data_IF_492700869880
#
_entry.id   IF_492700869880
#
_cell.length_a   1.000
_cell.length_b   1.000
_cell.length_c   1.000
_cell.angle_alpha   90.00
_cell.angle_beta   90.00
_cell.angle_gamma   90.00
#
_symmetry.space_group_name_H-M   'P 1'
#
loop_
_entity.id
_entity.type
_entity.pdbx_description
1 polymer ?
#
# COMPACT_ATOMS: atom_id res chain seq x y z
N UNK A 1 -23.79 -14.24 19.97
CA UNK A 1 -22.59 -12.60 19.70
C UNK A 1 -21.28 -13.59 18.93
N UNK A 2 -21.23 -13.28 17.40
CA UNK A 2 -20.08 -13.44 16.87
C UNK A 2 -19.15 -12.56 17.22
N UNK A 3 -17.58 -13.20 18.02
CA UNK A 3 -16.61 -12.36 18.41
C UNK A 3 -16.41 -11.55 16.98
N UNK A 4 -16.25 -10.62 16.66
CA UNK A 4 -15.50 -9.43 15.98
C UNK A 4 -14.17 -9.97 15.68
N UNK A 5 -13.45 -9.46 14.38
CA UNK A 5 -12.07 -9.78 14.88
C UNK A 5 -12.04 -8.83 15.24
N UNK A 6 -11.23 -8.57 16.52
CA UNK A 6 -10.10 -7.67 16.88
C UNK A 6 -8.70 -7.43 16.24
N UNK A 7 -8.86 -7.11 15.00
CA UNK A 7 -8.09 -6.31 14.21
C UNK A 7 -8.39 -6.11 12.60
N UNK A 8 -8.71 -5.26 12.10
CA UNK A 8 -8.16 -4.70 10.56
C UNK A 8 -7.47 -4.53 10.14
N UNK A 9 -7.22 -4.67 8.64
CA UNK A 9 -6.42 -4.86 7.75
C UNK A 9 -6.73 -3.60 6.31
N UNK A 10 -5.33 -3.25 6.20
CA UNK A 10 -5.50 -2.18 5.17
C UNK A 10 -4.14 -2.83 3.74
N UNK A 11 -4.51 -3.41 2.81
CA UNK A 11 -3.68 -3.88 1.73
C UNK A 11 -3.07 -2.29 0.98
N UNK A 12 -2.15 -2.20 0.93
CA UNK A 12 -1.80 -1.54 -0.36
C UNK A 12 -0.85 -2.17 -1.53
N UNK A 13 -1.75 -1.32 -2.58
CA UNK A 13 -1.35 -2.41 -4.15
C UNK A 13 -0.50 -1.52 -4.99
N UNK A 14 0.84 -1.44 -5.21
CA UNK A 14 1.38 -0.96 -6.10
C UNK A 14 1.75 -1.96 -7.56
N UNK A 15 0.96 -3.04 -7.03
CA UNK A 15 1.46 -3.88 -8.52
C UNK A 15 -0.12 -3.81 -9.94
N UNK A 16 -0.79 -3.44 -9.63
CA UNK A 16 -1.94 -3.03 -10.54
C UNK A 16 -2.31 -1.63 -10.80
N UNK A 17 -2.55 -1.34 -12.23
CA UNK A 17 -3.36 -0.22 -12.63
C UNK A 17 -4.27 -0.59 -13.27
N UNK A 18 -5.25 0.67 -14.36
CA UNK A 18 -6.11 -0.17 -14.89
C UNK A 18 -5.97 -0.59 -16.41
N UNK A 19 -6.51 -1.76 -16.80
CA UNK A 19 -6.12 -2.82 -18.05
C UNK A 19 -5.68 -1.96 -19.52
N UNK A 20 -5.53 -0.49 -19.62
CA UNK A 20 -4.57 -0.04 -20.64
C UNK A 20 -3.16 0.47 -19.47
N UNK A 21 -2.86 0.60 -18.65
CA UNK A 21 -2.08 0.93 -17.90
C UNK A 21 -0.98 0.36 -17.50
N UNK A 22 0.38 -0.26 -17.50
CA UNK A 22 1.14 -1.43 -17.51
C UNK A 22 1.87 -0.44 -15.77
N UNK A 23 2.31 -1.43 -15.05
CA UNK A 23 2.85 -1.00 -13.60
C UNK A 23 4.10 -0.95 -14.07
N UNK A 24 5.07 -0.24 -14.44
CA UNK A 24 6.49 -0.64 -15.34
C UNK A 24 7.79 -0.08 -14.19
N UNK A 25 7.20 0.59 -12.12
CA UNK A 25 8.12 0.49 -11.52
C UNK A 25 7.15 1.24 -10.20
N UNK A 26 7.44 0.81 -9.17
CA UNK A 26 6.85 1.11 -7.94
C UNK A 26 7.57 1.11 -6.57
N UNK A 27 7.82 1.91 -5.67
CA UNK A 27 8.61 2.21 -4.56
C UNK A 27 7.42 1.85 -3.26
N UNK A 28 7.56 2.07 -2.45
CA UNK A 28 7.16 2.29 -0.71
C UNK A 28 7.64 2.62 0.28
N UNK A 29 7.73 3.19 0.73
CA UNK A 29 8.19 2.98 2.15
C UNK A 29 7.06 3.29 3.51
N UNK A 30 7.34 2.65 4.43
CA UNK A 30 6.84 2.58 6.02
C UNK A 30 6.88 3.70 6.46
N UNK A 31 6.31 4.84 6.76
CA UNK A 31 7.29 6.06 7.92
C UNK A 31 6.71 5.54 9.21
N UNK A 32 7.24 5.11 10.36
CA UNK A 32 6.65 5.28 11.76
C UNK A 32 5.76 4.45 11.91
N UNK A 33 4.80 4.81 12.14
CA UNK A 33 3.56 3.82 12.82
C UNK A 33 2.37 4.42 11.97
N UNK A 34 2.27 5.36 11.38
CA UNK A 34 1.17 5.98 11.20
C UNK A 34 0.99 6.50 9.50
N UNK A 35 2.08 6.20 8.25
CA UNK A 35 2.23 6.98 7.08
C UNK A 35 3.01 5.70 6.37
N UNK A 36 2.29 5.60 5.28
CA UNK A 36 3.13 5.24 4.12
C UNK A 36 3.16 6.55 2.76
N UNK A 37 4.63 6.04 2.38
CA UNK A 37 4.66 6.62 1.46
C UNK A 37 5.30 6.18 -0.23
N UNK A 38 4.80 6.87 -1.20
CA UNK A 38 5.52 5.55 -2.43
C UNK A 38 5.24 6.29 -3.68
N UNK A 39 5.44 5.84 -4.54
CA UNK A 39 5.15 6.15 -5.98
C UNK A 39 4.93 4.61 -7.02
N UNK A 40 4.12 4.72 -7.95
CA UNK A 40 3.77 3.73 -9.51
C UNK A 40 4.60 4.46 -10.29
N UNK A 41 5.47 4.30 -11.51
CA UNK A 41 5.80 4.62 -12.53
C UNK A 41 4.45 3.48 -13.81
N UNK A 42 3.67 4.43 -14.26
CA UNK A 42 2.81 3.44 -15.24
C UNK A 42 3.04 4.16 -16.82
N UNK A 43 3.24 2.94 -17.63
CA UNK A 43 3.46 3.27 -19.08
C UNK A 43 1.61 2.88 -19.87
N UNK A 44 1.39 4.17 -19.98
CA UNK A 44 -0.02 4.03 -21.28
C UNK A 44 -0.02 3.11 -22.42
N UNK A 45 -0.55 2.73 -22.68
CA UNK A 45 -0.68 1.43 -23.92
C UNK A 45 -0.82 2.36 -25.21
N UNK A 46 -0.52 1.48 -26.32
CA UNK A 46 -0.56 2.78 -27.89
C UNK A 46 0.99 3.82 -27.91
N UNK A 47 2.22 3.36 -27.06
CA UNK A 47 2.92 4.69 -27.25
C UNK A 47 3.35 6.01 -26.44
N UNK A 48 1.95 6.04 -25.46
CA UNK A 48 1.31 7.09 -24.16
C UNK A 48 2.93 6.90 -23.64
N UNK A 49 2.83 8.39 -23.16
CA UNK A 49 3.82 8.59 -22.15
C UNK A 49 3.93 7.54 -20.66
N UNK A 50 5.39 7.73 -20.26
CA UNK A 50 5.26 7.37 -19.16
C UNK A 50 5.00 8.38 -17.95
N UNK A 51 4.33 7.97 -16.92
CA UNK A 51 3.87 9.19 -15.61
C UNK A 51 4.25 8.70 -14.60
N UNK A 52 4.52 9.17 -13.29
CA UNK A 52 5.05 8.90 -12.05
C UNK A 52 3.52 9.78 -10.91
N UNK A 53 2.84 8.74 -10.32
CA UNK A 53 2.17 9.54 -9.49
C UNK A 53 2.69 9.25 -7.77
N UNK A 54 2.72 10.25 -7.33
CA UNK A 54 3.50 9.88 -6.25
C UNK A 54 2.00 9.86 -4.88
N UNK A 55 2.52 9.41 -4.18
CA UNK A 55 1.27 9.44 -2.93
C UNK A 55 2.07 9.21 -1.68
N UNK A 56 0.97 9.72 -0.89
CA UNK A 56 1.22 10.16 1.06
C UNK A 56 -0.20 9.23 1.74
N UNK A 57 -0.49 8.11 2.28
CA UNK A 57 -1.36 7.70 2.78
C UNK A 57 -1.01 8.05 4.33
N UNK A 58 -1.90 9.00 5.07
CA UNK A 58 -1.73 8.79 6.60
C UNK A 58 -2.70 8.79 7.46
N UNK A 59 -2.78 7.75 8.17
CA UNK A 59 -3.28 7.56 9.35
C UNK A 59 -4.01 7.98 10.18
N UNK A 60 -5.05 8.37 10.86
CA UNK A 60 -5.77 8.43 12.05
C UNK A 60 -5.10 8.05 13.33
N UNK A 61 -4.52 6.75 13.23
CA UNK A 61 -4.44 5.94 14.67
C UNK A 61 -3.31 4.96 14.02
N UNK A 62 -2.91 4.34 15.03
CA UNK A 62 -1.13 4.05 15.03
C UNK A 62 -1.61 1.86 14.54
N UNK A 63 -0.90 2.01 13.18
CA UNK A 63 -0.93 0.50 12.86
C UNK A 63 -0.39 -0.37 13.66
N UNK A 64 0.01 -1.90 14.79
CA UNK A 64 0.68 -2.26 15.33
C UNK A 64 1.20 -3.57 14.59
N UNK A 65 1.32 -3.67 13.43
CA UNK A 65 2.03 -4.73 12.62
C UNK A 65 1.84 -4.87 11.13
N UNK A 66 3.10 -4.17 10.62
CA UNK A 66 2.95 -4.00 9.20
C UNK A 66 3.73 -5.30 8.44
N UNK A 67 4.23 -4.99 7.12
CA UNK A 67 5.25 -5.55 6.17
C UNK A 67 4.95 -5.18 5.02
N UNK A 68 5.75 -5.67 3.80
CA UNK A 68 5.97 -5.08 2.94
C UNK A 68 5.73 -6.60 1.93
N UNK A 69 5.04 -6.78 1.14
CA UNK A 69 5.21 -7.35 -0.10
C UNK A 69 5.50 -7.50 -1.38
N UNK A 70 6.09 -8.64 -2.32
CA UNK A 70 6.33 -8.65 -3.75
C UNK A 70 6.18 -10.25 -4.25
N UNK A 71 7.07 -10.62 -4.88
CA UNK A 71 7.14 -11.84 -5.66
C UNK A 71 7.32 -13.19 -4.78
N UNK A 72 8.01 -13.00 -3.76
CA UNK A 72 8.44 -14.03 -2.46
C UNK A 72 7.84 -13.99 -1.69
N UNK A 73 6.69 -13.46 -1.56
CA UNK A 73 5.00 -13.21 -0.41
C UNK A 73 5.77 -11.89 0.21
N UNK A 74 5.32 -12.28 1.78
CA UNK A 74 5.59 -11.19 2.81
C UNK A 74 6.80 -11.13 3.38
N UNK A 75 7.10 -9.79 3.84
CA UNK A 75 8.24 -10.07 4.59
C UNK A 75 7.44 -8.88 5.74
N UNK A 76 7.58 -9.71 7.02
CA UNK A 76 7.19 -8.91 8.40
C UNK A 76 7.73 -7.63 9.12
N UNK A 77 7.94 -6.72 9.34
CA UNK A 77 8.65 -5.39 9.93
C UNK A 77 9.55 -4.88 8.55
N UNK A 78 9.51 -5.32 7.48
CA UNK A 78 10.02 -4.51 6.59
C UNK A 78 9.08 -3.27 6.38
N UNK A 79 9.94 -2.59 5.99
CA UNK A 79 9.56 -0.92 5.59
C UNK A 79 9.61 -0.31 4.68
N UNK A 80 10.40 -0.83 3.47
CA UNK A 80 10.67 -0.59 2.11
C UNK A 80 10.34 -1.71 1.43
N UNK A 81 9.58 -1.57 0.10
CA UNK A 81 8.89 -2.25 -0.82
C UNK A 81 9.60 -2.03 -2.14
N UNK A 82 10.12 -2.20 -3.44
CA UNK A 82 10.34 -2.33 -4.82
C UNK A 82 10.05 -3.08 -5.60
N UNK A 83 8.90 -2.94 -6.78
CA UNK A 83 8.57 -4.04 -7.71
C UNK A 83 9.13 -2.92 -9.24
N UNK A 84 9.61 -3.83 -10.05
CA UNK A 84 9.80 -4.01 -11.31
C UNK A 84 8.72 -4.01 -12.33
N UNK A 85 8.84 -3.63 -13.26
CA UNK A 85 7.73 -4.08 -14.51
C UNK A 85 6.45 -5.49 -14.01
N UNK A 86 5.25 -5.02 -14.21
CA UNK A 86 4.51 -6.41 -13.77
C UNK A 86 4.96 -7.12 -12.33
N UNK A 87 5.50 -6.87 -11.66
CA UNK A 87 5.79 -7.26 -10.51
C UNK A 87 5.06 -7.00 -9.61
N UNK A 88 4.78 -8.05 -8.48
CA UNK A 88 3.61 -7.82 -7.39
C UNK A 88 4.81 -6.78 -6.69
N UNK A 89 3.95 -5.65 -5.73
CA UNK A 89 4.63 -5.07 -4.76
C UNK A 89 3.12 -3.69 -3.84
N UNK A 90 3.67 -4.19 -2.90
CA UNK A 90 2.84 -3.57 -2.11
C UNK A 90 3.25 -3.44 0.16
N UNK A 91 2.50 -3.21 0.34
CA UNK A 91 2.49 -2.99 2.00
C UNK A 91 1.19 -3.66 2.38
N UNK A 92 1.07 -4.22 3.95
CA UNK A 92 -0.14 -4.46 4.62
C UNK A 92 0.23 -4.11 5.98
N UNK A 93 -0.54 -3.96 6.45
CA UNK A 93 -0.65 -2.93 7.97
C UNK A 93 -2.39 -3.11 8.52
N UNK A 94 -1.81 -3.27 9.76
CA UNK A 94 -2.79 -4.11 10.56
C UNK A 94 -3.12 -3.25 11.80
N UNK A 95 -4.34 -2.65 12.48
CA UNK A 95 -4.63 -2.27 12.85
C UNK A 95 -5.67 -2.95 14.55
N UNK A 96 -5.66 -2.41 15.58
CA UNK A 96 -6.21 -2.77 16.75
C UNK A 96 -8.00 -2.07 16.49
N UNK A 97 -8.88 -3.48 16.47
CA UNK A 97 -10.23 -2.38 16.38
C UNK A 97 -10.09 -2.78 17.63
N UNK A 98 -10.55 -1.46 18.40
CA UNK A 98 -11.14 -1.19 19.62
C UNK A 98 -12.89 -1.68 19.49
N UNK A 99 -13.83 -1.24 20.84
CA UNK A 99 -15.06 -1.54 20.49
C UNK A 99 -15.93 -0.53 19.41
N UNK A 100 -15.40 0.36 18.72
CA UNK A 100 -15.52 1.05 17.88
C UNK A 100 -14.74 0.26 16.61
N UNK A 101 -15.41 -0.34 15.57
CA UNK A 101 -14.39 -1.10 14.88
C UNK A 101 -14.03 -0.64 13.72
N UNK A 102 -13.51 0.69 13.89
CA UNK A 102 -13.14 1.62 12.73
C UNK A 102 -12.25 2.54 12.39
N UNK A 103 -11.36 2.41 11.37
CA UNK A 103 -10.40 2.69 10.92
C UNK A 103 -10.78 4.39 9.76
N UNK A 104 -10.67 5.48 10.37
CA UNK A 104 -12.03 6.39 9.66
C UNK A 104 -10.95 7.18 8.60
N UNK A 105 -9.85 7.66 8.62
CA UNK A 105 -8.97 8.76 7.95
C UNK A 105 -7.89 8.12 6.79
N UNK A 106 -8.05 7.98 5.36
CA UNK A 106 -6.28 7.90 4.53
C UNK A 106 -6.85 9.30 3.73
N UNK A 107 -5.65 9.89 4.11
CA UNK A 107 -5.66 11.35 2.90
C UNK A 107 -4.69 10.90 2.25
N UNK A 108 -5.20 11.09 1.04
CA UNK A 108 -3.72 10.76 -0.11
C UNK A 108 -3.91 12.52 -0.59
N UNK A 109 -2.61 12.38 -0.67
CA UNK A 109 -1.46 13.68 -1.32
C UNK A 109 -0.94 13.04 -2.43
N UNK A 110 -1.27 14.02 -3.79
CA UNK A 110 -0.49 13.33 -5.04
C UNK A 110 0.42 14.77 -5.78
#
# INVERSE_FOLDING_TARGET
IRPGADTGHVLVNLGQANDRHVVIGSQLQVVGDRVVEGKLTTQSFCGGHEYTTWFRLEFDRPFTAHGVWGEDGGVPDARHGMGGELKPNGAWLSFPLGNNKTARAVTVVS
#
